data_IF_394224834683
#
_entry.id   IF_394224834683
#
_cell.length_a   1.000
_cell.length_b   1.000
_cell.length_c   1.000
_cell.angle_alpha   90.00
_cell.angle_beta   90.00
_cell.angle_gamma   90.00
#
_symmetry.space_group_name_H-M   'P 1'
#
loop_
_entity.id
_entity.type
_entity.pdbx_description
1 polymer ?
#
# COMPACT_ATOMS: atom_id res chain seq x y z
N UNK A 1 -14.21 12.70 -6.71
CA UNK A 1 -13.29 12.16 -5.23
C UNK A 1 -13.83 12.30 -4.08
N UNK A 2 -14.22 14.04 -4.16
CA UNK A 2 -14.73 14.49 -2.56
C UNK A 2 -15.99 13.50 -2.62
N UNK A 3 -16.61 12.73 -3.03
CA UNK A 3 -17.91 11.69 -2.25
C UNK A 3 -17.72 10.82 -2.24
N UNK A 4 -16.40 10.19 -2.27
CA UNK A 4 -15.34 9.06 -1.48
C UNK A 4 -15.40 9.25 -0.40
N UNK A 5 -14.50 10.92 -0.14
CA UNK A 5 -13.85 11.25 0.82
C UNK A 5 -14.99 11.45 1.74
N UNK A 6 -16.09 11.95 1.52
CA UNK A 6 -17.18 11.94 2.67
C UNK A 6 -17.44 11.04 3.00
N UNK A 7 -18.09 10.05 2.18
CA UNK A 7 -18.58 8.79 3.25
C UNK A 7 -17.69 7.83 4.01
N UNK A 8 -16.54 7.87 3.69
CA UNK A 8 -15.75 7.86 4.59
C UNK A 8 -15.72 8.28 5.65
N UNK A 9 -15.63 9.43 5.80
CA UNK A 9 -15.54 10.58 7.20
C UNK A 9 -16.66 10.09 7.81
N UNK A 10 -17.64 10.17 6.88
CA UNK A 10 -19.03 9.87 7.97
C UNK A 10 -19.16 8.44 8.65
N UNK A 11 -18.56 7.43 7.87
CA UNK A 11 -18.39 5.75 8.35
C UNK A 11 -17.19 6.03 9.69
N UNK A 12 -16.59 6.55 9.68
CA UNK A 12 -15.31 7.21 10.48
C UNK A 12 -16.07 7.75 11.47
N UNK A 13 -17.14 8.96 11.76
CA UNK A 13 -17.64 9.49 12.76
C UNK A 13 -18.94 8.71 13.33
N UNK A 14 -19.17 7.91 12.38
CA UNK A 14 -20.32 6.74 13.22
C UNK A 14 -19.39 5.47 13.69
N UNK A 15 -18.49 4.71 13.40
CA UNK A 15 -17.55 4.65 13.88
C UNK A 15 -16.77 5.00 15.45
N UNK A 16 -16.51 5.78 15.45
CA UNK A 16 -16.38 6.90 16.73
C UNK A 16 -17.66 7.32 17.10
N UNK A 17 -18.65 7.30 17.15
CA UNK A 17 -19.91 6.98 18.27
C UNK A 17 -20.27 6.07 18.61
N UNK A 18 -20.00 4.71 17.58
CA UNK A 18 -20.90 3.20 18.30
C UNK A 18 -20.04 2.60 18.94
N UNK A 19 -18.25 2.57 18.79
CA UNK A 19 -17.58 1.99 19.37
C UNK A 19 -15.87 2.43 18.69
N UNK A 20 -15.77 3.73 20.24
CA UNK A 20 -14.45 4.68 20.11
C UNK A 20 -13.20 3.68 20.07
N UNK A 21 -13.13 2.71 20.83
CA UNK A 21 -12.26 1.82 21.16
C UNK A 21 -11.84 1.26 19.78
N UNK A 22 -12.39 1.12 18.39
CA UNK A 22 -12.44 0.81 17.19
C UNK A 22 -11.41 1.15 16.24
N UNK A 23 -11.54 2.90 16.87
CA UNK A 23 -10.58 3.94 16.01
C UNK A 23 -8.90 3.33 16.16
N UNK A 24 -8.49 2.91 17.03
CA UNK A 24 -7.24 2.61 17.25
C UNK A 24 -6.50 1.79 16.70
N UNK A 25 -7.26 0.32 16.40
CA UNK A 25 -7.30 -0.31 15.68
C UNK A 25 -7.74 -0.28 13.94
N UNK A 26 -8.71 0.79 13.72
CA UNK A 26 -8.25 1.28 12.59
C UNK A 26 -7.05 2.14 12.21
N UNK A 27 -6.51 2.76 13.14
CA UNK A 27 -5.84 3.73 12.85
C UNK A 27 -4.05 2.71 12.42
N UNK A 28 -4.21 1.97 13.66
CA UNK A 28 -2.85 0.59 13.56
C UNK A 28 -2.90 0.25 12.53
N UNK A 29 -4.27 -0.20 11.65
CA UNK A 29 -4.14 -0.80 10.14
C UNK A 29 -3.45 -0.28 8.94
N UNK A 30 -4.22 1.62 9.09
CA UNK A 30 -3.49 2.26 8.47
C UNK A 30 -1.83 2.27 7.93
N UNK A 31 -1.68 2.43 9.16
CA UNK A 31 -0.19 2.54 9.55
C UNK A 31 0.63 1.09 9.41
N UNK A 32 0.89 0.39 9.38
CA UNK A 32 0.49 -0.97 8.84
C UNK A 32 1.02 -1.10 7.66
N UNK A 33 -0.39 -0.82 6.39
CA UNK A 33 -0.55 -0.80 5.02
C UNK A 33 0.35 0.26 4.26
N UNK A 34 0.65 1.50 5.37
CA UNK A 34 1.59 2.42 4.88
C UNK A 34 3.14 2.42 5.05
N UNK A 35 3.48 1.78 6.12
CA UNK A 35 4.20 1.20 6.56
C UNK A 35 5.08 0.27 5.46
N UNK A 36 4.09 -0.54 4.86
CA UNK A 36 3.85 -2.22 4.19
C UNK A 36 4.30 -1.32 2.71
N UNK A 37 3.67 -0.74 1.98
CA UNK A 37 3.53 0.26 0.79
C UNK A 37 5.28 0.53 1.12
N UNK A 38 5.95 1.79 2.16
CA UNK A 38 7.09 2.35 2.23
C UNK A 38 8.15 0.85 1.91
N UNK A 39 8.24 0.08 3.17
CA UNK A 39 8.92 -1.29 2.48
C UNK A 39 9.30 -2.24 1.12
N UNK A 40 7.92 -2.56 1.19
CA UNK A 40 7.98 -2.79 -0.28
C UNK A 40 8.31 -1.95 -1.32
N UNK A 41 8.57 -0.66 -1.34
CA UNK A 41 9.11 -0.08 -1.99
C UNK A 41 10.78 0.26 -2.31
N UNK A 42 10.81 0.39 -1.20
CA UNK A 42 12.97 -0.24 -0.79
C UNK A 42 12.92 -1.44 -1.04
N UNK A 43 12.36 -2.42 -0.82
CA UNK A 43 12.53 -3.45 -1.13
C UNK A 43 12.99 -3.91 -2.76
N UNK A 44 11.61 -3.15 -3.52
CA UNK A 44 12.14 -3.20 -4.71
C UNK A 44 13.20 -2.48 -5.44
N UNK A 45 13.50 -1.13 -5.04
CA UNK A 45 14.65 -0.48 -4.73
C UNK A 45 16.13 -1.38 -4.82
N UNK A 46 16.24 -1.94 -3.81
CA UNK A 46 17.80 -2.91 -3.37
C UNK A 46 17.46 -4.09 -4.32
N UNK A 47 16.43 -4.56 -4.69
CA UNK A 47 16.72 -5.90 -5.62
C UNK A 47 16.93 -5.48 -7.23
N UNK A 48 16.96 -4.35 -7.50
CA UNK A 48 16.67 -4.04 -8.96
C UNK A 48 17.05 -2.50 -8.67
N UNK A 49 18.70 -2.42 -9.14
CA UNK A 49 19.40 -1.65 -9.88
C UNK A 49 19.15 -0.78 -10.99
N UNK A 50 19.41 0.38 -11.31
CA UNK A 50 18.60 1.41 -11.82
C UNK A 50 18.02 1.18 -13.76
N UNK A 51 19.13 0.60 -13.73
CA UNK A 51 18.20 0.00 -15.69
C UNK A 51 17.50 -0.98 -15.39
N UNK A 52 16.70 -1.74 -14.18
CA UNK A 52 15.73 -2.80 -14.39
C UNK A 52 14.56 -2.10 -13.41
N UNK A 53 14.31 -0.54 -13.59
CA UNK A 53 13.53 0.30 -13.00
C UNK A 53 12.59 0.67 -14.25
N UNK A 54 11.46 0.64 -13.59
CA UNK A 54 10.31 0.74 -14.95
C UNK A 54 10.10 1.96 -15.86
N UNK A 55 10.75 3.28 -15.20
CA UNK A 55 10.88 4.14 -15.83
C UNK A 55 12.17 3.88 -16.67
N UNK A 56 13.02 3.45 -16.41
CA UNK A 56 14.44 3.19 -16.86
C UNK A 56 14.20 2.41 -18.36
N UNK A 57 13.66 1.52 -18.45
CA UNK A 57 13.11 0.61 -19.79
C UNK A 57 13.13 1.30 -20.77
N UNK A 58 13.79 0.25 -21.74
CA UNK A 58 13.67 0.68 -23.25
C UNK A 58 12.15 -0.06 -23.93
N UNK A 59 11.75 -1.11 -23.26
CA UNK A 59 11.16 -1.80 -24.21
C UNK A 59 9.88 -1.84 -23.17
N UNK A 60 8.47 -2.06 -24.06
CA UNK A 60 7.07 -2.09 -23.82
C UNK A 60 6.98 -2.90 -22.78
N UNK A 61 7.33 -4.30 -23.60
CA UNK A 61 7.41 -5.05 -22.60
C UNK A 61 7.95 -5.50 -21.19
N UNK A 62 9.27 -4.64 -21.19
CA UNK A 62 9.76 -5.00 -20.28
C UNK A 62 9.54 -3.84 -19.05
N UNK A 63 8.91 -2.71 -19.63
CA UNK A 63 8.38 -1.51 -18.54
C UNK A 63 6.84 -2.42 -17.88
N UNK A 64 6.27 -2.87 -18.55
CA UNK A 64 4.84 -3.65 -18.29
C UNK A 64 4.95 -4.96 -17.30
N UNK A 65 6.31 -5.88 -17.04
CA UNK A 65 7.09 -6.66 -16.04
C UNK A 65 7.73 -5.87 -15.30
N UNK A 66 8.66 -4.62 -15.08
CA UNK A 66 8.54 -4.27 -13.92
C UNK A 66 7.54 -3.65 -13.55
N UNK A 67 6.40 -2.67 -13.94
CA UNK A 67 5.49 -2.78 -13.00
C UNK A 67 4.79 -3.44 -12.34
N UNK A 68 4.59 -4.61 -13.13
CA UNK A 68 3.74 -5.75 -12.07
C UNK A 68 4.80 -6.01 -11.08
N UNK A 69 6.06 -6.66 -11.63
CA UNK A 69 6.74 -7.48 -10.35
C UNK A 69 6.94 -5.98 -9.20
N UNK A 70 7.10 -4.73 -9.26
CA UNK A 70 7.27 -3.85 -8.00
C UNK A 70 5.55 -4.16 -7.39
N UNK A 71 4.76 -3.97 -8.11
CA UNK A 71 3.03 -3.85 -7.64
C UNK A 71 3.13 -5.73 -7.10
N UNK A 72 3.76 -6.29 -7.28
CA UNK A 72 3.60 -8.20 -6.68
C UNK A 72 4.58 -7.74 -5.56
N UNK A 73 5.27 -7.53 -5.08
CA UNK A 73 6.48 -6.87 -3.95
C UNK A 73 5.82 -6.08 -3.04
N UNK A 74 5.36 -5.10 -3.65
CA UNK A 74 4.41 -4.28 -2.77
C UNK A 74 3.28 -5.17 -1.93
N UNK A 75 2.32 -6.23 -2.70
CA UNK A 75 1.36 -6.46 -2.65
C UNK A 75 1.91 -7.58 -1.13
N UNK A 76 3.34 -7.92 -1.70
CA UNK A 76 3.38 -9.28 -0.92
C UNK A 76 3.79 -8.74 0.01
N UNK A 77 4.41 -7.38 0.53
CA UNK A 77 4.60 -6.91 1.30
C UNK A 77 3.94 -6.41 2.50
N UNK A 78 2.57 -5.86 2.23
CA UNK A 78 1.19 -5.10 2.87
C UNK A 78 0.65 -6.56 3.17
N UNK A 79 0.77 -7.88 2.57
CA UNK A 79 -0.17 -8.74 3.21
C UNK A 79 0.60 -9.01 3.90
N UNK A 80 1.87 -9.74 3.94
CA UNK A 80 2.69 -10.39 5.16
C UNK A 80 2.29 -9.43 6.25
N UNK A 81 2.48 -8.08 6.49
CA UNK A 81 1.85 -7.29 7.45
C UNK A 81 0.68 -6.97 7.73
N UNK A 82 -0.14 -7.70 7.59
CA UNK A 82 -1.59 -7.08 7.69
C UNK A 82 -1.99 -8.61 7.79
N UNK A 83 -1.86 -9.35 7.43
CA UNK A 83 -1.94 -11.24 7.59
C UNK A 83 -1.01 -11.57 8.84
N UNK A 84 -0.07 -11.08 9.73
CA UNK A 84 0.60 -11.56 10.36
C UNK A 84 0.46 -11.53 11.88
N UNK A 85 -1.28 -11.19 12.03
CA UNK A 85 -1.47 -10.96 13.57
C UNK A 85 -2.75 -12.08 13.44
#
# INVERSE_FOLDING_TARGET
>A
MTSWTLVTLVLLIILAAIRPEQLQVVTYKLVLVTLGAVAGYWIDRSLFPYVARPHECSANLVVVGAWLRRGLIVLACILGLTLGL
#
